data_IF_301045919596
#
_entry.id   IF_301045919596
#
_cell.length_a   1.000
_cell.length_b   1.000
_cell.length_c   1.000
_cell.angle_alpha   90.00
_cell.angle_beta   90.00
_cell.angle_gamma   90.00
#
_symmetry.space_group_name_H-M   'P 1'
#
loop_
_entity.id
_entity.type
_entity.pdbx_description
1 polymer ?
#
# COMPACT_ATOMS: atom_id res chain seq x y z
N UNK A 1 3.81 -7.82 10.23
CA UNK A 1 5.05 -7.63 9.84
C UNK A 1 5.84 -8.13 9.27
N UNK A 2 6.22 -9.17 9.76
CA UNK A 2 6.69 -10.03 9.09
C UNK A 2 6.38 -11.12 7.78
N UNK A 3 4.82 -11.18 7.82
CA UNK A 3 4.55 -11.52 6.61
C UNK A 3 4.24 -10.73 5.77
N UNK A 4 4.08 -9.43 5.76
CA UNK A 4 4.21 -8.38 4.97
C UNK A 4 5.25 -8.21 4.27
N UNK A 5 6.11 -8.14 4.75
CA UNK A 5 7.75 -8.24 4.35
C UNK A 5 7.64 -9.72 3.42
N UNK A 6 7.81 -10.81 3.93
CA UNK A 6 7.81 -11.82 2.98
C UNK A 6 6.95 -11.83 1.52
N UNK A 7 5.94 -11.58 1.70
CA UNK A 7 4.79 -11.18 0.72
C UNK A 7 4.99 -10.45 -0.47
N UNK A 8 5.91 -9.37 0.05
CA UNK A 8 6.39 -7.85 -0.30
C UNK A 8 7.70 -8.45 -1.34
N UNK A 9 8.52 -9.19 -0.69
CA UNK A 9 9.59 -9.64 -0.87
C UNK A 9 9.79 -11.01 -2.57
N UNK A 10 8.50 -11.74 -2.50
CA UNK A 10 7.85 -12.69 -3.60
C UNK A 10 7.69 -11.70 -4.47
N UNK A 11 6.71 -10.41 -4.23
CA UNK A 11 6.18 -9.72 -5.29
C UNK A 11 7.14 -9.43 -6.03
N UNK A 12 8.27 -8.40 -5.32
CA UNK A 12 9.66 -7.91 -5.48
C UNK A 12 10.71 -9.13 -7.06
N UNK A 13 10.67 -10.22 -6.28
CA UNK A 13 11.04 -11.40 -6.52
C UNK A 13 10.55 -12.05 -8.21
N UNK A 14 9.28 -11.96 -8.07
CA UNK A 14 8.96 -12.02 -9.48
C UNK A 14 8.58 -10.97 -10.55
N UNK A 15 8.26 -9.91 -10.53
CA UNK A 15 8.76 -8.62 -11.16
C UNK A 15 9.52 -8.08 -11.99
N UNK A 16 10.84 -8.88 -10.85
CA UNK A 16 12.34 -8.26 -11.29
C UNK A 16 12.64 -9.68 -12.10
N UNK A 17 12.42 -10.54 -11.66
CA UNK A 17 12.91 -11.67 -12.01
C UNK A 17 13.58 -11.98 -13.61
N UNK A 18 14.34 -12.58 -14.41
CA UNK A 18 15.01 -12.32 -15.21
C UNK A 18 15.43 -10.89 -15.65
N UNK A 19 15.42 -9.64 -15.12
CA UNK A 19 16.44 -8.68 -14.79
C UNK A 19 17.28 -8.56 -14.76
N UNK A 20 18.55 -8.41 -15.45
CA UNK A 20 20.06 -8.42 -15.24
C UNK A 20 20.58 -6.92 -14.65
N UNK A 21 21.54 -6.92 -13.54
CA UNK A 21 21.74 -6.46 -13.01
C UNK A 21 22.61 -5.37 -13.65
N UNK A 22 22.99 -5.61 -15.52
CA UNK A 22 23.55 -4.80 -16.08
C UNK A 22 22.19 -3.68 -16.68
N UNK A 23 21.01 -4.59 -16.91
CA UNK A 23 19.95 -3.36 -17.38
C UNK A 23 19.55 -2.00 -16.60
N UNK A 24 19.39 -1.23 -17.63
CA UNK A 24 19.43 0.12 -17.39
C UNK A 24 17.94 0.56 -17.30
N UNK A 25 17.85 1.30 -15.98
CA UNK A 25 16.96 2.39 -15.75
C UNK A 25 17.24 3.43 -15.42
N UNK A 26 16.23 3.73 -16.27
CA UNK A 26 15.54 5.77 -16.08
C UNK A 26 14.49 5.92 -14.61
N UNK A 27 14.23 6.96 -15.12
CA UNK A 27 13.32 7.61 -14.03
C UNK A 27 11.63 6.67 -14.32
N UNK A 28 11.44 6.66 -15.63
CA UNK A 28 9.80 6.15 -16.13
C UNK A 28 10.35 4.44 -15.60
N UNK A 29 11.22 3.93 -16.07
CA UNK A 29 11.45 2.18 -15.99
C UNK A 29 11.22 1.88 -14.20
N UNK A 30 12.06 2.85 -13.57
CA UNK A 30 12.06 2.60 -12.19
C UNK A 30 10.48 3.11 -11.78
N UNK A 31 10.11 3.99 -11.46
CA UNK A 31 8.78 4.68 -11.13
C UNK A 31 7.44 3.12 -11.85
N UNK A 32 7.83 2.79 -13.36
CA UNK A 32 6.55 1.53 -13.31
C UNK A 32 7.23 0.16 -12.66
N UNK A 33 8.11 -0.02 -12.30
CA UNK A 33 9.17 -1.21 -11.63
C UNK A 33 8.13 -0.92 -10.29
N UNK A 34 8.34 -0.01 -9.11
CA UNK A 34 7.63 -0.15 -8.31
C UNK A 34 6.58 -0.32 -8.44
N UNK A 35 5.22 0.25 -9.12
CA UNK A 35 4.13 0.02 -9.78
C UNK A 35 4.07 -1.27 -9.39
N UNK A 36 4.80 -1.88 -10.57
CA UNK A 36 4.01 -3.36 -10.80
C UNK A 36 4.96 -3.85 -9.77
N UNK A 37 5.39 -4.06 -8.50
CA UNK A 37 6.19 -4.45 -7.72
C UNK A 37 4.30 -4.07 -6.77
N UNK A 38 4.45 -2.87 -6.37
CA UNK A 38 2.76 -2.87 -5.75
C UNK A 38 1.72 -3.73 -5.89
N UNK A 39 1.27 -3.34 -7.09
CA UNK A 39 0.21 -3.76 -7.77
C UNK A 39 0.54 -5.47 -8.02
N UNK A 40 1.17 -6.21 -8.27
CA UNK A 40 1.50 -7.48 -7.71
C UNK A 40 1.16 -8.03 -6.76
N UNK A 41 1.95 -7.33 -5.18
CA UNK A 41 1.64 -7.35 -4.38
C UNK A 41 0.00 -6.97 -3.87
N UNK A 42 -0.31 -6.29 -4.13
CA UNK A 42 -1.82 -5.96 -3.57
C UNK A 42 -2.99 -7.05 -4.47
N UNK A 43 -2.56 -7.71 -5.55
CA UNK A 43 -2.99 -8.34 -6.59
C UNK A 43 -2.46 -10.26 -6.05
N UNK A 44 -1.96 -10.39 -4.93
CA UNK A 44 -1.17 -11.94 -4.50
C UNK A 44 -2.60 -12.27 -3.65
N UNK A 45 -2.71 -13.68 -4.31
CA UNK A 45 -4.28 -13.75 -3.01
C UNK A 45 -5.77 -14.12 -3.76
N UNK A 46 -6.38 -13.61 -2.75
CA UNK A 46 -7.82 -13.42 -3.02
C UNK A 46 -7.89 -11.80 -3.27
N UNK A 47 -8.96 -10.97 -3.52
CA UNK A 47 -9.23 -9.47 -3.49
C UNK A 47 -9.22 -9.42 -1.83
N UNK A 48 -8.61 -7.85 -1.79
CA UNK A 48 -8.42 -7.86 -0.65
C UNK A 48 -7.56 -8.02 0.57
N UNK A 49 -6.64 -9.07 0.12
CA UNK A 49 -6.05 -9.86 0.75
C UNK A 49 -5.07 -9.35 1.50
N UNK A 50 -4.30 -8.32 1.19
CA UNK A 50 -3.47 -7.07 2.25
C UNK A 50 -4.06 -6.64 3.29
N UNK A 51 -5.53 -6.35 3.11
CA UNK A 51 -6.34 -5.74 4.36
C UNK A 51 -5.97 -7.06 6.26
N UNK A 52 -5.50 -8.33 5.67
CA UNK A 52 -5.05 -9.06 6.37
C UNK A 52 -3.81 -8.24 7.38
N UNK A 53 -2.70 -7.89 6.96
CA UNK A 53 -1.66 -6.84 7.23
C UNK A 53 -2.26 -5.70 8.42
N UNK A 54 -3.29 -5.70 8.01
CA UNK A 54 -4.40 -3.90 9.07
C UNK A 54 -5.11 -4.56 10.15
N UNK A 55 -5.84 -5.75 9.61
CA UNK A 55 -7.22 -6.05 10.32
C UNK A 55 -6.52 -7.55 10.56
N UNK A 56 -6.88 -8.02 11.85
CA UNK A 56 -6.75 -9.77 12.25
C UNK A 56 -7.83 -10.48 11.44
N UNK A 57 -7.83 -11.23 10.84
CA UNK A 57 -8.35 -11.97 9.42
C UNK A 57 -9.69 -12.86 10.59
N UNK A 58 -9.66 -13.14 11.51
CA UNK A 58 -10.86 -13.55 12.59
C UNK A 58 -12.40 -12.65 12.98
N UNK A 59 -12.09 -11.18 12.55
CA UNK A 59 -13.17 -10.26 11.89
C UNK A 59 -13.87 -10.57 10.98
N UNK A 60 -13.69 -11.23 9.81
CA UNK A 60 -14.32 -11.75 8.50
C UNK A 60 -15.52 -12.24 9.34
N UNK A 61 -16.54 -11.58 8.72
CA UNK A 61 -17.77 -12.42 9.03
C UNK A 61 -17.92 -13.62 8.51
N UNK A 62 -17.83 -14.84 8.98
CA UNK A 62 -18.09 -16.48 8.99
C UNK A 62 -19.47 -16.01 8.28
N UNK A 63 -19.24 -16.31 6.74
CA UNK A 63 -20.07 -16.84 6.28
C UNK A 63 -21.10 -18.15 6.68
N UNK A 64 -21.56 -17.85 7.20
CA UNK A 64 -22.92 -18.40 8.08
C UNK A 64 -23.04 -19.84 6.61
N UNK A 65 -22.77 -20.82 6.95
CA UNK A 65 -22.82 -22.23 5.98
C UNK A 65 -23.97 -22.35 6.80
N UNK A 66 -25.52 -21.93 6.19
CA UNK A 66 -26.69 -22.17 6.39
C UNK A 66 -26.73 -24.04 6.68
N UNK A 67 -27.37 -24.33 7.66
CA UNK A 67 -27.50 -25.43 8.28
C UNK A 67 -27.95 -25.83 10.06
N UNK A 68 -28.90 -24.53 10.19
CA UNK A 68 -29.57 -25.17 11.38
C UNK A 68 -30.86 -23.81 11.34
N UNK A 69 -31.79 -23.89 11.73
CA UNK A 69 -33.44 -23.12 11.66
C UNK A 69 -32.66 -23.16 13.11
N UNK A 70 -32.48 -21.67 13.53
CA UNK A 70 -32.74 -20.69 15.12
C UNK A 70 -32.08 -19.45 14.94
N UNK A 71 -32.55 -18.46 14.71
CA UNK A 71 -31.68 -16.97 14.78
C UNK A 71 -31.25 -16.77 16.45
N UNK A 72 -29.82 -17.67 16.82
CA UNK A 72 -29.46 -17.32 18.19
C UNK A 72 -28.90 -15.47 17.70
N UNK A 73 -29.35 -14.74 19.02
CA UNK A 73 -28.85 -13.42 18.56
C UNK A 73 -27.28 -13.91 19.27
N UNK A 74 -26.41 -13.39 18.22
CA UNK A 74 -25.17 -13.24 18.02
C UNK A 74 -24.85 -12.26 19.24
N UNK A 75 -24.74 -12.08 20.26
CA UNK A 75 -24.75 -10.37 21.29
C UNK A 75 -23.20 -10.17 21.02
N UNK A 76 -23.18 -9.37 20.09
CA UNK A 76 -22.28 -9.02 18.74
C UNK A 76 -21.46 -7.75 19.89
N UNK A 77 -20.42 -7.22 20.57
CA UNK A 77 -19.77 -6.56 21.04
C UNK A 77 -19.31 -5.35 20.47
N UNK A 78 -19.60 -4.19 21.14
CA UNK A 78 -19.74 -3.00 20.13
C UNK A 78 -18.17 -2.72 19.39
N UNK A 79 -16.99 -3.50 20.25
CA UNK A 79 -15.78 -3.79 19.78
C UNK A 79 -16.13 -4.88 18.45
N UNK A 80 -16.33 -5.83 18.34
CA UNK A 80 -16.81 -6.60 17.37
C UNK A 80 -17.63 -6.17 16.04
N UNK A 81 -18.23 -5.24 16.06
CA UNK A 81 -19.05 -4.40 15.46
C UNK A 81 -17.95 -3.33 14.83
N UNK A 82 -17.57 -2.28 15.53
CA UNK A 82 -16.70 -2.00 14.93
C UNK A 82 -15.74 -2.39 13.94
N UNK A 83 -14.26 -3.47 14.35
CA UNK A 83 -14.00 -4.07 13.69
C UNK A 83 -14.33 -4.79 12.38
N UNK A 84 -15.91 -4.67 12.63
CA UNK A 84 -16.58 -5.33 10.93
C UNK A 84 -16.60 -4.34 10.40
N UNK A 85 -17.07 -2.98 10.68
CA UNK A 85 -17.35 -1.50 10.22
C UNK A 85 -15.97 -0.98 9.34
N UNK A 86 -14.87 -1.23 10.85
CA UNK A 86 -13.56 -1.22 9.72
C UNK A 86 -13.00 -1.76 8.48
N UNK A 87 -13.55 -3.68 8.73
CA UNK A 87 -12.97 -4.17 7.51
C UNK A 87 -14.05 -3.91 6.31
N UNK A 88 -15.33 -3.36 6.64
CA UNK A 88 -16.60 -3.16 5.43
C UNK A 88 -15.30 -1.91 4.68
N UNK A 89 -15.14 -0.98 5.61
CA UNK A 89 -14.34 0.14 4.76
C UNK A 89 -12.95 0.10 4.18
N UNK A 90 -11.98 -0.83 4.89
CA UNK A 90 -10.77 -1.04 4.01
C UNK A 90 -11.59 -2.61 3.03
N UNK A 91 -11.97 -3.12 2.73
CA UNK A 91 -12.58 -3.94 2.06
C UNK A 91 -13.38 -3.19 0.65
N UNK A 92 -13.58 -2.03 0.69
CA UNK A 92 -14.58 -1.09 -0.16
C UNK A 92 -13.40 -0.45 -1.38
N UNK A 93 -14.24 -0.48 -2.67
CA UNK A 93 -14.08 -0.11 -3.60
C UNK A 93 -13.34 1.38 -3.66
N UNK A 94 -14.01 2.23 -2.94
CA UNK A 94 -13.09 3.73 -2.72
C UNK A 94 -12.35 3.54 -2.10
N UNK A 95 -12.53 3.01 -1.24
CA UNK A 95 -10.90 2.94 -0.05
C UNK A 95 -9.81 2.29 -1.06
N UNK A 96 -10.06 1.23 -1.62
CA UNK A 96 -8.86 0.20 -2.67
C UNK A 96 -8.90 1.57 -3.59
N UNK A 97 -9.21 2.65 -4.14
CA UNK A 97 -8.93 3.59 -4.85
C UNK A 97 -7.90 4.34 -4.32
N UNK A 98 -8.71 5.02 -3.59
CA UNK A 98 -7.62 5.86 -2.25
C UNK A 98 -6.14 5.22 -1.92
N UNK A 99 -6.14 3.87 -1.57
CA UNK A 99 -4.83 3.26 -1.53
C UNK A 99 -4.62 3.41 -3.07
N UNK A 100 -5.01 3.06 -4.00
CA UNK A 100 -3.90 3.33 -4.70
C UNK A 100 -2.94 4.85 -5.52
N UNK A 101 -4.40 5.73 -5.37
CA UNK A 101 -3.73 7.54 -4.61
C UNK A 101 -2.23 7.76 -4.44
N UNK A 102 -2.92 6.98 -3.11
CA UNK A 102 -1.80 7.66 -2.50
C UNK A 102 -0.03 6.95 -2.07
N UNK A 103 -0.33 5.46 -2.71
CA UNK A 103 0.99 5.19 -3.15
C UNK A 103 1.15 5.26 -4.42
N UNK A 104 0.62 5.96 -5.76
CA UNK A 104 0.84 6.44 -6.45
C UNK A 104 1.76 7.88 -6.05
N UNK A 105 1.17 8.75 -5.46
CA UNK A 105 1.87 9.89 -4.88
C UNK A 105 3.33 9.86 -4.31
N UNK A 106 3.21 8.69 -3.41
CA UNK A 106 4.61 8.56 -2.86
C UNK A 106 5.48 8.08 -3.55
N UNK A 107 5.20 6.98 -5.02
CA UNK A 107 6.24 6.60 -5.79
C UNK A 107 6.57 7.31 -6.93
N UNK A 108 5.73 8.62 -7.15
CA UNK A 108 5.96 8.95 -7.67
C UNK A 108 7.35 10.19 -6.82
N UNK A 109 6.72 10.33 -5.85
CA UNK A 109 7.90 11.46 -5.25
C UNK A 109 9.06 10.71 -4.46
N UNK A 110 9.06 9.18 -4.74
CA UNK A 110 10.23 8.75 -4.16
C UNK A 110 11.34 8.65 -5.22
N UNK A 111 10.63 8.73 -7.06
CA UNK A 111 11.44 8.40 -7.74
C UNK A 111 12.34 10.14 -7.80
N UNK A 112 10.89 11.43 -8.12
CA UNK A 112 11.58 12.43 -8.08
C UNK A 112 12.74 12.75 -6.88
N UNK A 113 13.05 12.13 -5.79
CA UNK A 113 14.05 12.60 -4.87
C UNK A 113 15.11 11.90 -5.49
N UNK A 114 15.00 10.45 -5.79
CA UNK A 114 15.96 10.02 -6.80
C UNK A 114 16.77 10.48 -7.53
N UNK A 115 15.76 11.19 -8.38
CA UNK A 115 16.26 11.79 -9.25
C UNK A 115 17.36 12.92 -8.73
N UNK A 116 16.71 13.82 -7.97
CA UNK A 116 17.55 14.95 -7.62
C UNK A 116 18.61 14.54 -6.56
N UNK A 117 18.80 13.54 -5.60
CA UNK A 117 19.53 12.96 -5.02
C UNK A 117 21.15 12.91 -5.67
N UNK A 118 20.40 11.90 -6.75
CA UNK A 118 21.73 10.83 -7.67
C UNK A 118 21.97 11.27 -9.26
N UNK A 119 21.34 12.17 -9.55
CA UNK A 119 21.75 12.97 -10.48
C UNK A 119 23.26 13.69 -10.74
N UNK A 120 24.29 13.25 -9.84
CA UNK A 120 25.68 13.95 -10.49
C UNK A 120 26.12 13.46 -11.91
N UNK A 121 25.24 12.59 -12.57
CA UNK A 121 25.24 11.59 -14.40
C UNK A 121 24.22 12.21 -15.05
N UNK A 122 24.41 12.74 -16.38
CA UNK A 122 23.02 12.59 -17.55
C UNK A 122 21.69 12.10 -17.06
N UNK A 123 20.99 12.82 -16.83
CA UNK A 123 19.27 12.41 -16.38
C UNK A 123 19.18 11.11 -17.51
N UNK A 124 19.26 11.67 -18.47
CA UNK A 124 18.65 11.11 -20.08
C UNK A 124 19.21 9.56 -20.32
N UNK A 125 20.23 9.09 -19.43
CA UNK A 125 20.76 7.66 -19.75
C UNK A 125 20.83 6.30 -19.45
N UNK A 126 19.58 7.00 -17.91
CA UNK A 126 19.62 5.64 -16.77
C UNK A 126 20.87 5.14 -16.52
N UNK A 127 20.70 4.49 -15.29
CA UNK A 127 21.58 4.51 -14.31
C UNK A 127 21.52 2.16 -14.53
N UNK A 128 22.64 1.40 -14.08
CA UNK A 128 22.33 -0.12 -14.53
C UNK A 128 21.77 -0.49 -13.15
N UNK A 129 20.64 -1.15 -12.96
CA UNK A 129 20.35 -1.97 -11.91
C UNK A 129 20.89 -1.88 -10.72
N UNK A 130 22.42 -2.31 -11.19
CA UNK A 130 23.21 -2.55 -10.22
C UNK A 130 23.95 -1.04 -9.14
N UNK A 131 23.33 -0.66 -9.71
CA UNK A 131 23.72 1.28 -9.25
C UNK A 131 22.49 1.55 -8.51
N UNK A 132 21.34 1.30 -9.45
CA UNK A 132 19.71 1.91 -8.90
C UNK A 132 19.67 0.96 -7.51
N UNK A 133 19.72 -0.12 -6.99
CA UNK A 133 19.42 -0.68 -6.06
C UNK A 133 20.32 0.23 -4.66
N UNK A 134 21.54 0.53 -4.61
CA UNK A 134 22.27 0.90 -3.32
C UNK A 134 21.39 2.58 -3.41
N UNK A 135 20.78 2.85 -4.26
CA UNK A 135 20.02 4.20 -3.85
C UNK A 135 18.53 3.87 -3.95
N UNK A 136 18.02 3.37 -4.17
CA UNK A 136 16.54 2.74 -3.24
C UNK A 136 16.72 2.47 -2.02
N UNK A 137 18.22 1.81 -1.31
CA UNK A 137 18.19 1.39 -0.05
C UNK A 137 18.36 2.74 0.57
N UNK A 138 19.36 3.78 -0.07
CA UNK A 138 19.48 5.02 0.27
C UNK A 138 18.21 6.16 0.78
N UNK A 139 17.11 5.46 0.28
CA UNK A 139 16.01 6.28 0.48
C UNK A 139 15.28 5.35 2.04
N UNK A 140 15.38 4.56 2.06
CA UNK A 140 14.39 3.88 3.46
C UNK A 140 14.85 4.88 4.37
N UNK A 141 15.31 5.01 4.88
CA UNK A 141 15.58 6.01 6.45
C UNK A 141 14.60 6.96 6.28
N UNK A 142 14.36 7.97 5.16
CA UNK A 142 13.70 9.07 4.63
C UNK A 142 12.29 8.10 4.74
N UNK A 143 11.66 6.95 4.53
CA UNK A 143 10.36 6.62 4.64
C UNK A 143 10.26 6.08 5.94
N UNK A 144 11.43 6.21 6.56
CA UNK A 144 11.07 5.71 8.29
C UNK A 144 11.30 7.04 8.98
N UNK A 145 11.25 8.34 8.83
CA UNK A 145 11.07 9.47 9.50
C UNK A 145 9.90 9.97 10.46
N UNK A 146 10.38 10.32 11.29
CA UNK A 146 9.63 10.56 12.16
C UNK A 146 8.24 11.61 11.92
N UNK A 147 6.83 11.18 12.28
CA UNK A 147 5.64 11.66 11.14
C UNK A 147 5.50 13.15 10.83
N UNK A 148 5.91 14.21 11.16
CA UNK A 148 6.38 15.29 11.47
C UNK A 148 7.76 16.20 10.08
N UNK A 149 8.31 15.01 10.27
CA UNK A 149 9.22 15.48 9.40
C UNK A 149 9.59 14.48 8.04
N UNK A 150 8.63 13.52 8.10
CA UNK A 150 8.53 12.47 6.80
C UNK A 150 7.95 13.31 5.72
N UNK A 151 8.02 13.60 4.80
CA UNK A 151 7.66 14.14 3.74
C UNK A 151 6.37 13.51 3.41
N UNK A 152 6.75 12.04 3.09
CA UNK A 152 5.93 10.91 2.44
C UNK A 152 4.41 11.32 3.23
N UNK A 153 4.39 11.12 4.41
CA UNK A 153 3.29 10.87 5.11
C UNK A 153 2.73 12.86 4.86
N UNK A 154 3.24 13.92 4.75
CA UNK A 154 2.66 15.12 4.82
C UNK A 154 2.20 15.15 2.78
N UNK A 155 2.69 14.47 2.07
CA UNK A 155 1.96 14.22 0.56
C UNK A 155 0.73 13.51 0.74
N UNK A 156 0.77 12.13 1.14
CA UNK A 156 -0.60 11.36 1.65
C UNK A 156 -2.13 12.33 2.14
N UNK A 157 -0.91 13.44 3.37
CA UNK A 157 -2.23 14.06 4.34
C UNK A 157 -2.95 15.47 3.21
N UNK A 158 -1.66 15.81 2.22
CA UNK A 158 -2.45 16.91 1.67
C UNK A 158 -3.36 16.46 0.47
N UNK A 159 -3.53 14.86 -0.01
CA UNK A 159 -4.16 14.60 -1.32
C UNK A 159 -6.12 14.43 -1.09
N UNK A 160 -6.29 15.56 -1.98
CA UNK A 160 -7.94 16.27 -1.90
C UNK A 160 -8.54 15.00 -1.77
N UNK A 161 -8.13 13.91 -2.34
CA UNK A 161 -9.00 12.91 -2.15
C UNK A 161 -9.28 12.04 -1.05
N UNK A 162 -8.12 11.56 -0.24
CA UNK A 162 -8.39 11.36 1.03
C UNK A 162 -8.63 12.18 1.98
N UNK A 163 -8.72 13.63 1.94
CA UNK A 163 -9.59 14.48 2.92
C UNK A 163 -10.64 14.24 2.75
N UNK A 164 -11.25 14.09 1.54
CA UNK A 164 -12.50 13.82 0.98
C UNK A 164 -12.95 12.62 1.34
N UNK A 165 -12.24 11.77 1.01
CA UNK A 165 -12.94 9.99 1.45
C UNK A 165 -13.36 9.91 3.55
N UNK A 166 -12.03 10.80 3.91
CA UNK A 166 -12.26 10.56 5.67
C UNK A 166 -13.20 11.69 5.93
N UNK A 167 -13.79 13.03 5.32
CA UNK A 167 -14.83 13.53 5.65
C UNK A 167 -16.02 12.53 5.25
N UNK A 168 -15.73 12.16 4.54
CA UNK A 168 -17.47 11.24 3.82
C UNK A 168 -17.56 10.59 4.82
N UNK A 169 -16.75 9.52 5.45
CA UNK A 169 -16.32 8.35 6.11
C UNK A 169 -17.17 9.13 7.84
N UNK A 170 -16.48 10.28 8.03
CA UNK A 170 -16.92 11.04 9.42
C UNK A 170 -18.56 11.27 9.55
N UNK A 171 -18.99 11.75 7.78
CA UNK A 171 -19.92 12.49 8.07
C UNK A 171 -21.66 11.25 7.80
N UNK A 172 -21.21 10.58 7.57
CA UNK A 172 -21.71 9.15 8.06
C UNK A 172 -21.53 8.42 8.81
N UNK A 173 -21.00 8.37 9.54
CA UNK A 173 -20.96 7.43 11.10
C UNK A 173 -22.32 7.79 12.22
N UNK A 174 -22.63 6.76 12.17
CA UNK A 174 -23.72 7.46 12.79
C UNK A 174 -23.25 7.94 14.22
N UNK A 175 -24.34 8.77 14.98
CA UNK A 175 -24.58 9.56 15.80
C UNK A 175 -24.55 8.68 16.70
N UNK A 176 -23.59 8.55 17.32
CA UNK A 176 -22.95 8.16 18.58
C UNK A 176 -23.95 8.98 20.09
#
# INVERSE_FOLDING_TARGET
MPALISDMEAATKEVLKGKQLSTFFNSTTLHETIMQILNSFMSMGTPNSWIKYMIPEDVRPYSTTHGSDDPVPFDMTEFEQLMMEAWAVLSSAEFGSIVEIFLKAVVDTLVELMGTKFSGGSVAGGLPLARVLPQVAQMCPLLLEEPRKNQFIQIIKNIQEVELFFTLLYANMPHA
#
